data_IF_882113430454
#
_entry.id   IF_882113430454
#
_cell.length_a   1.000
_cell.length_b   1.000
_cell.length_c   1.000
_cell.angle_alpha   90.00
_cell.angle_beta   90.00
_cell.angle_gamma   90.00
#
_symmetry.space_group_name_H-M   'P 1'
#
loop_
_entity.id
_entity.type
_entity.pdbx_description
1 polymer ?
#
# COMPACT_ATOMS: atom_id res chain seq x y z
N UNK A 1 -0.48 -1.63 -2.88
CA UNK A 1 -1.55 -2.32 -3.55
C UNK A 1 -1.62 -3.70 -2.84
N UNK A 2 -2.42 -3.56 -2.10
CA UNK A 2 -2.99 -4.49 -1.43
C UNK A 2 -4.39 -5.89 -2.57
N UNK A 3 -3.82 -6.74 -1.87
CA UNK A 3 -5.38 -7.79 -2.54
C UNK A 3 -6.70 -7.34 -1.97
N UNK A 4 -7.52 -7.31 -1.75
CA UNK A 4 -8.86 -7.14 -1.15
C UNK A 4 -8.83 -8.45 -0.22
N UNK A 5 -7.98 -8.48 0.51
CA UNK A 5 -7.98 -9.16 1.93
C UNK A 5 -6.96 -10.44 1.78
N UNK A 6 -6.93 -11.08 2.52
CA UNK A 6 -6.45 -12.31 2.83
C UNK A 6 -7.28 -13.55 1.64
N UNK A 7 -6.91 -14.22 0.62
CA UNK A 7 -7.87 -15.12 -0.24
C UNK A 7 -8.55 -16.05 1.14
N UNK A 8 -9.95 -16.57 0.69
CA UNK A 8 -10.80 -17.55 2.01
C UNK A 8 -10.41 -18.38 1.41
N UNK A 9 -10.55 -19.77 1.95
CA UNK A 9 -10.41 -21.57 1.26
C UNK A 9 -10.74 -21.95 0.54
N UNK A 10 -11.88 -20.56 -0.18
CA UNK A 10 -12.38 -20.66 -1.58
C UNK A 10 -11.55 -20.29 -2.40
N UNK A 11 -10.48 -19.51 -2.30
CA UNK A 11 -9.99 -18.22 -3.58
C UNK A 11 -10.42 -17.04 -3.40
N UNK A 12 -11.97 -16.59 -3.09
CA UNK A 12 -12.33 -15.51 -3.07
C UNK A 12 -11.69 -14.98 -2.03
N UNK A 13 -12.21 -13.41 -2.57
CA UNK A 13 -11.63 -12.14 -1.81
C UNK A 13 -12.75 -11.52 -1.13
N UNK A 14 -13.07 -11.43 0.47
CA UNK A 14 -14.05 -11.40 1.08
C UNK A 14 -14.00 -9.54 1.34
N UNK A 15 -12.84 -8.77 1.97
CA UNK A 15 -13.09 -7.44 1.94
C UNK A 15 -13.59 -6.65 1.56
N UNK A 16 -14.23 -5.32 2.15
CA UNK A 16 -15.40 -4.60 1.44
C UNK A 16 -14.47 -3.30 1.24
N UNK A 17 -14.99 -2.38 -0.11
CA UNK A 17 -14.46 -1.38 -0.28
C UNK A 17 -14.04 -0.54 0.64
N UNK A 18 -14.59 -0.06 2.30
CA UNK A 18 -14.59 1.12 3.10
C UNK A 18 -14.14 -0.03 3.60
N UNK A 19 -12.98 -1.07 4.22
CA UNK A 19 -12.54 -1.95 4.70
C UNK A 19 -11.07 -1.54 4.29
N UNK A 20 -10.88 -1.56 3.54
CA UNK A 20 -9.49 -1.68 2.19
C UNK A 20 -9.22 0.22 2.77
N UNK A 21 -9.93 0.58 2.43
CA UNK A 21 -10.50 2.62 2.35
C UNK A 21 -9.37 2.94 3.47
N UNK A 22 -10.53 2.33 4.45
CA UNK A 22 -9.66 2.73 6.04
C UNK A 22 -8.12 2.40 6.16
N UNK A 23 -7.86 1.54 5.66
CA UNK A 23 -6.31 1.08 6.14
C UNK A 23 -5.67 1.81 4.82
N UNK A 24 -5.76 2.28 3.72
CA UNK A 24 -5.11 3.14 3.10
C UNK A 24 -5.22 4.86 3.41
N UNK A 25 -6.43 5.07 4.12
CA UNK A 25 -6.33 6.12 5.07
C UNK A 25 -5.42 6.34 5.94
N UNK A 26 -5.22 5.19 7.07
CA UNK A 26 -4.22 4.99 7.66
C UNK A 26 -2.69 5.38 7.60
N UNK A 27 -2.39 4.59 6.67
CA UNK A 27 -1.50 4.58 5.74
C UNK A 27 -1.02 6.06 5.16
N UNK A 28 -2.10 6.34 4.74
CA UNK A 28 -1.79 7.93 4.30
C UNK A 28 -1.42 9.38 5.38
N UNK A 29 -2.37 8.92 6.55
CA UNK A 29 -2.02 9.18 7.64
C UNK A 29 -0.65 9.64 8.20
N UNK A 30 -0.40 8.16 8.08
CA UNK A 30 1.14 8.38 8.98
C UNK A 30 2.26 8.24 7.61
N UNK A 31 1.92 8.61 6.35
CA UNK A 31 2.74 9.44 5.55
C UNK A 31 3.26 8.39 5.19
N UNK A 32 3.21 7.24 4.70
CA UNK A 32 3.85 5.94 4.74
C UNK A 32 4.00 5.80 3.12
N UNK A 33 3.07 5.83 2.40
CA UNK A 33 2.64 5.98 0.59
C UNK A 33 2.23 6.78 0.03
N UNK A 34 2.57 6.71 -1.03
CA UNK A 34 2.66 8.04 -2.73
C UNK A 34 1.74 7.48 -3.57
N UNK A 35 1.92 6.16 -3.65
CA UNK A 35 0.98 5.63 -4.54
C UNK A 35 0.32 4.23 -3.94
N UNK A 36 -1.28 4.39 -4.09
CA UNK A 36 -2.08 3.22 -3.91
C UNK A 36 -2.80 2.75 -4.85
N UNK A 37 -3.42 1.16 -4.89
CA UNK A 37 -4.07 0.81 -6.12
C UNK A 37 -4.31 -0.84 -5.65
N UNK A 38 -5.07 -1.13 -6.32
CA UNK A 38 -5.57 -2.99 -6.23
C UNK A 38 -5.23 -3.82 -6.75
N UNK A 39 -5.19 -4.70 -6.40
CA UNK A 39 -4.93 -6.47 -6.86
C UNK A 39 -5.22 -7.50 -7.11
N UNK A 40 -5.41 -8.70 -6.60
CA UNK A 40 -6.33 -9.47 -6.51
C UNK A 40 -7.56 -9.51 -5.48
N UNK A 41 -9.23 -9.31 -6.20
CA UNK A 41 -9.93 -9.12 -5.65
C UNK A 41 -10.33 -8.03 -5.24
N UNK A 42 -9.66 -7.03 -5.73
CA UNK A 42 -10.07 -5.42 -5.60
C UNK A 42 -10.66 -4.79 -6.78
N UNK A 43 -12.27 -4.36 -6.70
CA UNK A 43 -13.26 -3.65 -8.06
C UNK A 43 -12.76 -2.59 -7.75
N UNK A 44 -13.31 -1.91 -8.84
CA UNK A 44 -13.65 -0.04 -9.11
C UNK A 44 -14.00 0.18 -7.53
N UNK A 45 -14.78 -0.41 -6.87
CA UNK A 45 -15.58 0.11 -5.79
C UNK A 45 -14.72 0.33 -5.07
N UNK A 46 -13.82 -0.69 -4.85
CA UNK A 46 -12.00 -0.79 -4.04
C UNK A 46 -11.40 0.31 -4.18
N UNK A 47 -11.14 0.74 -5.27
CA UNK A 47 -10.56 2.18 -5.72
C UNK A 47 -10.84 3.13 -5.77
N UNK A 48 -12.32 3.42 -5.90
CA UNK A 48 -12.91 4.79 -5.24
C UNK A 48 -13.08 4.86 -3.98
N UNK A 49 -13.05 4.22 -3.41
CA UNK A 49 -12.90 3.97 -1.66
C UNK A 49 -11.43 4.12 -0.87
N UNK A 50 -10.70 4.12 -2.09
CA UNK A 50 -9.10 4.21 -1.79
C UNK A 50 -8.80 5.78 -2.08
N UNK A 51 -9.26 6.30 -2.86
CA UNK A 51 -9.49 7.61 -3.78
C UNK A 51 -9.88 8.80 -2.84
N UNK A 52 -10.94 8.17 -2.24
CA UNK A 52 -11.96 9.09 -0.85
C UNK A 52 -11.00 8.94 0.17
N UNK A 53 -10.47 8.30 0.14
CA UNK A 53 -9.89 7.66 1.39
C UNK A 53 -8.51 8.82 1.40
N UNK A 54 -7.90 9.08 0.44
CA UNK A 54 -6.55 9.47 -0.20
C UNK A 54 -6.60 11.51 -0.14
N UNK A 55 -8.15 12.01 -0.98
CA UNK A 55 -8.39 12.49 -1.37
C UNK A 55 -8.07 13.77 0.01
N UNK A 56 -7.35 14.86 -1.01
CA UNK A 56 -7.28 15.91 -0.26
C UNK A 56 -5.94 16.07 0.93
N UNK A 57 -5.06 14.32 0.95
CA UNK A 57 -4.13 14.42 2.13
C UNK A 57 -2.79 14.82 0.69
N UNK A 58 -1.85 15.23 1.60
CA UNK A 58 -0.42 15.42 0.58
C UNK A 58 0.35 14.67 0.77
N UNK A 59 0.88 14.46 -0.38
CA UNK A 59 2.14 12.91 -0.71
C UNK A 59 3.03 13.06 0.32
N UNK A 60 3.65 12.07 0.48
CA UNK A 60 4.94 11.85 1.35
C UNK A 60 5.87 12.70 0.77
N UNK A 61 7.23 13.63 1.67
CA UNK A 61 7.97 14.00 1.22
C UNK A 61 9.38 12.34 1.00
N UNK A 62 9.83 12.37 0.36
CA UNK A 62 11.04 11.21 -0.16
C UNK A 62 12.40 11.81 0.88
N UNK A 63 12.96 10.31 1.37
CA UNK A 63 14.32 10.75 1.65
C UNK A 63 15.30 11.20 1.01
N UNK A 64 16.09 11.61 1.36
CA UNK A 64 17.32 12.08 0.96
C UNK A 64 18.48 10.40 0.91
N UNK A 65 18.66 9.99 -0.06
CA UNK A 65 19.47 8.37 0.02
C UNK A 65 21.01 8.89 -0.39
N UNK A 66 22.03 8.33 0.52
CA UNK A 66 23.26 8.18 0.71
C UNK A 66 23.74 7.83 -1.00
N UNK A 67 22.46 6.89 -1.64
CA UNK A 67 23.77 6.51 -3.11
C UNK A 67 23.83 4.83 -2.74
N UNK A 68 24.14 4.29 -1.50
CA UNK A 68 24.81 2.79 -1.38
C UNK A 68 23.39 2.04 -1.98
N UNK A 69 24.12 1.64 -2.47
CA UNK A 69 23.16 0.01 -3.17
C UNK A 69 22.57 -0.69 -1.54
N UNK A 70 21.21 -0.95 -1.27
CA UNK A 70 20.97 -1.67 -0.32
C UNK A 70 19.73 -2.88 -0.73
N UNK A 71 20.15 -4.40 -0.49
CA UNK A 71 19.35 -5.09 -0.90
C UNK A 71 18.57 -5.75 0.35
N UNK A 72 17.37 -6.17 -0.17
CA UNK A 72 16.26 -7.06 0.64
C UNK A 72 16.69 -8.60 0.47
N UNK A 73 16.45 -9.38 1.55
CA UNK A 73 16.13 -10.85 1.65
C UNK A 73 15.75 -11.07 2.87
N UNK A 74 16.79 -12.21 3.42
CA UNK A 74 15.98 -12.74 4.84
C UNK A 74 16.54 -11.54 5.75
N UNK A 75 17.62 -10.92 5.59
CA UNK A 75 18.51 -9.79 6.12
C UNK A 75 18.83 -8.82 5.07
N UNK A 76 18.39 -7.24 5.81
CA UNK A 76 18.59 -6.25 5.05
C UNK A 76 20.92 -6.04 4.51
N UNK A 77 20.98 -6.24 3.38
CA UNK A 77 22.69 -5.76 2.82
C UNK A 77 22.52 -4.70 2.59
N UNK A 78 23.90 -3.70 3.10
CA UNK A 78 24.24 -2.79 2.33
C UNK A 78 25.68 -2.98 1.91
N UNK A 79 25.07 -2.83 0.76
CA UNK A 79 26.77 -3.32 -0.49
C UNK A 79 28.01 -2.43 0.00
N UNK A 80 29.26 -2.97 0.30
CA UNK A 80 30.26 -2.05 0.56
C UNK A 80 30.65 -1.46 -1.10
N UNK A 81 31.91 -0.47 -0.93
CA UNK A 81 31.68 -0.01 -1.68
C UNK A 81 33.43 -0.69 -2.48
#
# INVERSE_FOLDING_TARGET
YPNAGLPNDLGEYDEQPHTTGNFIRDWADQALVNVVGGCCGSTPAHIAAMADAVAGKPAREPHSHDHRTRLAGLDPMIMAA
#
